data_IF_662032759672
#
_entry.id   IF_662032759672
#
_cell.length_a   1.000
_cell.length_b   1.000
_cell.length_c   1.000
_cell.angle_alpha   90.00
_cell.angle_beta   90.00
_cell.angle_gamma   90.00
#
_symmetry.space_group_name_H-M   'P 1'
#
loop_
_entity.id
_entity.type
_entity.pdbx_description
1 polymer ?
#
# COMPACT_ATOMS: atom_id res chain seq x y z
N UNK A 1 17.02 -15.13 6.81
CA UNK A 1 16.23 -14.39 5.63
C UNK A 1 15.35 -12.99 6.19
N UNK A 2 15.56 -12.12 6.12
CA UNK A 2 14.54 -10.93 6.36
C UNK A 2 13.67 -10.55 5.87
N UNK A 3 12.28 -10.14 6.08
CA UNK A 3 11.44 -9.56 4.78
C UNK A 3 11.98 -8.89 3.60
N UNK A 4 12.50 -8.17 4.00
CA UNK A 4 13.45 -6.72 3.14
C UNK A 4 14.50 -7.51 2.10
N UNK A 5 14.98 -8.40 2.69
CA UNK A 5 15.99 -9.30 1.90
C UNK A 5 15.45 -9.78 0.48
N UNK A 6 14.01 -10.73 0.89
CA UNK A 6 13.51 -11.70 0.44
C UNK A 6 12.96 -10.41 -0.83
N UNK A 7 12.06 -9.31 -0.59
CA UNK A 7 11.88 -8.12 -1.26
C UNK A 7 13.38 -7.93 -2.42
N UNK A 8 13.87 -7.77 -2.06
CA UNK A 8 15.39 -6.97 -2.86
C UNK A 8 15.46 -8.00 -3.64
N UNK A 9 16.21 -9.19 -3.20
CA UNK A 9 16.25 -10.30 -4.26
C UNK A 9 15.64 -10.64 -5.18
N UNK A 10 14.04 -10.92 -4.88
CA UNK A 10 12.88 -10.59 -5.86
C UNK A 10 13.13 -9.55 -6.86
N UNK A 11 13.89 -8.36 -6.67
CA UNK A 11 13.33 -7.17 -7.67
C UNK A 11 12.24 -6.56 -7.26
N UNK A 12 11.22 -6.93 -6.27
CA UNK A 12 10.18 -6.02 -6.32
C UNK A 12 10.20 -4.63 -5.93
N UNK A 13 9.70 -3.76 -6.69
CA UNK A 13 9.98 -2.31 -6.50
C UNK A 13 8.84 -1.78 -5.38
N UNK A 14 7.49 -2.15 -6.00
CA UNK A 14 6.59 -1.71 -5.50
C UNK A 14 5.32 -2.45 -4.64
N UNK A 15 5.79 -2.47 -3.32
CA UNK A 15 5.17 -3.22 -2.54
C UNK A 15 4.23 -3.09 -1.19
N UNK A 16 2.86 -3.63 -1.68
CA UNK A 16 1.44 -3.38 -0.49
C UNK A 16 1.83 -3.98 0.78
N UNK A 17 1.05 -3.63 1.49
CA UNK A 17 0.78 -3.91 2.82
C UNK A 17 0.07 -3.92 3.19
N UNK A 18 -1.35 -4.94 3.02
CA UNK A 18 -2.40 -5.59 3.73
C UNK A 18 -2.56 -6.40 4.69
N UNK A 19 -4.08 -6.07 5.58
CA UNK A 19 -3.80 -7.04 6.66
C UNK A 19 -5.94 -7.67 6.16
N UNK A 20 -5.66 -8.25 6.78
CA UNK A 20 -7.28 -8.93 6.63
C UNK A 20 -8.38 -8.52 7.84
N UNK A 21 -7.72 -8.13 8.92
CA UNK A 21 -8.56 -7.25 9.80
C UNK A 21 -7.98 -6.29 10.41
N UNK A 22 -8.34 -5.33 11.37
CA UNK A 22 -8.06 -4.42 11.99
C UNK A 22 -7.09 -4.54 12.86
N UNK A 23 -6.11 -3.80 12.95
CA UNK A 23 -4.81 -4.07 14.09
C UNK A 23 -4.57 -5.38 13.91
N UNK A 24 -4.52 -5.84 12.78
CA UNK A 24 -3.83 -7.25 12.15
C UNK A 24 -1.93 -7.23 12.04
N UNK A 25 -1.46 -6.29 12.53
CA UNK A 25 -0.01 -5.99 12.16
C UNK A 25 0.51 -5.01 11.03
N UNK A 26 -0.60 -4.30 10.59
CA UNK A 26 -0.29 -3.82 8.71
C UNK A 26 1.14 -2.58 9.32
N UNK A 27 0.58 -1.81 10.22
CA UNK A 27 1.70 -0.48 10.55
C UNK A 27 3.00 -1.14 10.97
N UNK A 28 2.54 -1.90 12.03
CA UNK A 28 3.84 -2.74 12.74
C UNK A 28 5.07 -3.28 11.49
N UNK A 29 4.78 -3.93 10.40
CA UNK A 29 4.89 -4.60 9.58
C UNK A 29 5.93 -3.82 9.01
N UNK A 30 5.04 -2.52 8.31
CA UNK A 30 5.55 -1.40 7.67
C UNK A 30 6.96 -0.55 8.49
N UNK A 31 6.92 -0.46 9.77
CA UNK A 31 7.68 -0.19 10.25
C UNK A 31 9.03 -0.97 10.72
N UNK A 32 8.57 -2.08 10.73
CA UNK A 32 9.92 -3.12 10.28
C UNK A 32 10.74 -2.77 9.27
N UNK A 33 9.98 -3.02 8.01
CA UNK A 33 10.20 -3.11 6.91
C UNK A 33 11.28 -1.49 6.51
N UNK A 34 10.54 -0.64 6.87
CA UNK A 34 11.32 0.67 7.50
C UNK A 34 12.38 1.11 7.65
N UNK A 35 12.30 0.35 9.14
CA UNK A 35 13.76 0.29 10.17
C UNK A 35 14.60 -0.48 9.52
N UNK A 36 14.34 -1.76 9.01
CA UNK A 36 15.20 -2.47 8.41
C UNK A 36 16.19 -2.60 7.06
N UNK A 37 15.11 -1.67 6.08
CA UNK A 37 15.56 -1.18 4.93
C UNK A 37 16.57 0.20 5.06
N UNK A 38 16.40 0.80 6.48
CA UNK A 38 16.97 2.23 6.83
C UNK A 38 18.82 1.66 7.50
N UNK A 39 18.68 0.11 8.16
CA UNK A 39 19.74 -0.80 8.60
C UNK A 39 20.80 -1.47 6.94
N UNK A 40 19.91 -1.64 6.23
CA UNK A 40 20.15 -1.97 4.70
C UNK A 40 20.60 -0.95 3.67
N UNK A 41 20.83 0.51 4.46
CA UNK A 41 20.97 2.06 3.49
C UNK A 41 20.10 1.72 1.99
N UNK A 42 18.93 1.26 1.90
CA UNK A 42 17.82 1.08 1.01
C UNK A 42 17.27 1.91 1.36
N UNK A 43 16.68 3.07 0.12
CA UNK A 43 16.60 4.11 0.27
C UNK A 43 14.32 3.61 -0.06
N UNK A 44 13.90 3.80 0.80
CA UNK A 44 12.38 3.51 0.79
C UNK A 44 11.94 4.61 0.56
N UNK A 45 10.09 4.12 0.12
CA UNK A 45 9.83 5.08 -0.41
C UNK A 45 8.22 4.72 0.21
N UNK A 46 7.33 5.59 0.97
CA UNK A 46 6.12 5.18 1.40
C UNK A 46 4.89 6.31 1.14
N UNK A 47 3.69 5.51 1.12
CA UNK A 47 2.79 5.87 0.70
C UNK A 47 1.63 4.91 1.66
N UNK A 48 0.46 5.85 1.58
CA UNK A 48 -1.09 5.13 1.91
C UNK A 48 -2.32 5.68 1.02
N UNK A 49 -2.77 4.57 1.48
CA UNK A 49 -4.70 4.76 0.54
C UNK A 49 -5.13 5.99 1.81
N UNK A 50 -5.60 7.22 0.55
CA UNK A 50 -5.99 8.36 1.64
C UNK A 50 -6.80 8.40 2.63
N UNK A 51 -7.70 9.13 3.30
CA UNK A 51 -9.00 9.04 3.79
C UNK A 51 -10.01 9.31 2.85
N UNK A 52 -10.86 8.43 2.55
CA UNK A 52 -12.19 8.86 2.40
C UNK A 52 -13.33 9.00 3.00
N UNK A 53 -13.92 9.88 3.47
CA UNK A 53 -15.28 10.47 3.45
C UNK A 53 -15.53 9.16 4.99
N UNK A 54 -14.61 8.54 5.22
CA UNK A 54 -15.01 7.71 6.61
C UNK A 54 -14.44 8.44 7.88
N UNK A 55 -15.31 9.22 7.91
CA UNK A 55 -16.24 9.37 9.76
C UNK A 55 -15.35 9.07 10.37
N UNK A 56 -14.02 9.78 10.52
CA UNK A 56 -13.26 9.58 11.64
C UNK A 56 -12.76 7.90 11.52
N UNK A 57 -11.24 7.79 12.69
CA UNK A 57 -11.34 6.04 12.98
C UNK A 57 -12.46 6.45 14.30
N UNK A 58 -13.84 6.87 13.86
CA UNK A 58 -14.89 6.72 15.31
C UNK A 58 -14.94 5.77 16.36
N UNK A 59 -14.44 4.23 15.98
CA UNK A 59 -14.09 3.09 16.52
C UNK A 59 -13.20 3.23 17.34
N UNK A 60 -11.92 3.42 17.19
CA UNK A 60 -10.83 3.94 18.28
C UNK A 60 -10.35 5.57 18.81
N UNK A 61 -10.56 6.44 18.08
CA UNK A 61 -10.48 7.60 18.25
C UNK A 61 -8.51 7.51 18.70
N UNK A 62 -8.12 7.24 17.95
CA UNK A 62 -6.50 6.79 18.06
C UNK A 62 -6.26 7.30 16.66
N UNK A 63 -4.86 8.34 16.60
CA UNK A 63 -4.07 8.43 15.51
C UNK A 63 -3.52 7.61 15.05
N UNK A 64 -3.61 7.18 13.69
CA UNK A 64 -2.97 6.10 13.33
C UNK A 64 -1.20 6.24 13.80
N UNK A 65 -0.61 5.48 14.06
CA UNK A 65 0.95 5.67 14.69
C UNK A 65 1.47 6.15 13.93
N UNK A 66 2.42 7.33 14.28
CA UNK A 66 3.40 7.53 12.96
C UNK A 66 4.44 6.66 12.98
N UNK A 67 4.94 6.86 11.37
CA UNK A 67 5.75 6.06 11.04
C UNK A 67 7.09 6.72 11.33
N UNK A 68 8.52 5.91 11.72
CA UNK A 68 9.47 6.32 11.78
C UNK A 68 9.99 6.91 10.65
N UNK A 69 10.74 7.92 9.86
CA UNK A 69 11.46 7.85 8.94
C UNK A 69 12.75 8.68 9.15
N UNK A 70 13.50 7.98 8.54
CA UNK A 70 15.44 8.37 8.21
C UNK A 70 15.32 9.49 7.25
N UNK A 71 17.07 10.13 7.39
CA UNK A 71 17.41 10.73 6.10
C UNK A 71 17.41 9.97 4.37
N UNK A 72 16.51 10.63 3.44
CA UNK A 72 17.13 9.94 2.54
C UNK A 72 16.01 8.66 2.16
N UNK A 73 15.13 8.72 2.92
CA UNK A 73 13.94 8.38 2.33
C UNK A 73 12.90 9.00 1.67
N UNK A 74 11.97 8.44 0.91
CA UNK A 74 10.74 9.46 0.15
C UNK A 74 9.69 8.95 0.77
N UNK A 75 8.61 9.65 0.45
CA UNK A 75 7.36 10.18 1.15
C UNK A 75 6.04 10.88 0.31
N UNK A 76 5.36 10.01 0.24
CA UNK A 76 3.83 10.94 -0.60
C UNK A 76 2.74 11.16 0.33
N UNK A 77 2.71 11.90 0.77
CA UNK A 77 1.23 12.29 1.97
C UNK A 77 0.66 13.41 1.52
N UNK A 78 -0.77 13.87 2.02
CA UNK A 78 -1.82 14.98 1.97
C UNK A 78 -0.92 16.62 2.75
N UNK A 79 -0.87 17.26 2.18
CA UNK A 79 -0.68 18.71 2.95
C UNK A 79 -0.99 18.45 4.36
N UNK A 80 -1.99 18.57 5.06
CA UNK A 80 -2.32 18.48 5.87
C UNK A 80 -1.62 17.40 7.18
N UNK A 81 -1.43 16.70 6.69
CA UNK A 81 -0.38 15.19 7.49
C UNK A 81 0.75 15.20 7.67
N UNK A 82 1.55 16.14 6.59
CA UNK A 82 2.82 16.52 6.38
C UNK A 82 3.12 17.27 7.43
N UNK A 83 1.86 18.70 7.41
CA UNK A 83 2.71 19.91 8.79
C UNK A 83 2.14 19.22 9.90
N UNK A 84 1.53 18.01 10.19
CA UNK A 84 1.91 17.32 11.33
C UNK A 84 3.40 16.98 12.00
N UNK A 85 4.41 16.62 10.71
CA UNK A 85 5.55 15.49 10.90
C UNK A 85 6.06 16.50 11.47
N UNK A 86 7.30 16.10 12.31
CA UNK A 86 8.14 16.54 12.84
C UNK A 86 9.54 15.98 12.77
N UNK A 87 9.80 15.38 11.28
CA UNK A 87 10.48 15.35 10.31
C UNK A 87 10.96 16.18 9.65
N UNK A 88 12.12 16.40 9.08
CA UNK A 88 12.47 17.72 7.92
C UNK A 88 12.52 17.23 6.75
N UNK A 89 11.74 17.79 5.81
CA UNK A 89 11.79 17.19 4.69
C UNK A 89 11.83 18.14 3.46
N UNK A 90 11.96 17.86 2.37
CA UNK A 90 12.18 18.75 0.94
C UNK A 90 10.95 18.35 0.00
N UNK A 91 10.43 19.35 -0.66
CA UNK A 91 9.29 19.02 -1.08
C UNK A 91 10.04 18.70 -2.73
N UNK A 92 9.76 17.48 -3.13
CA UNK A 92 10.51 17.24 -4.62
C UNK A 92 9.22 17.47 -5.48
N UNK A 93 7.67 17.26 -5.49
CA UNK A 93 6.54 17.59 -5.98
C UNK A 93 5.46 17.84 -5.44
N UNK A 94 4.37 18.70 -6.11
CA UNK A 94 3.28 19.22 -5.49
C UNK A 94 2.53 18.20 -6.48
N UNK A 95 1.69 16.94 -6.37
CA UNK A 95 0.98 16.13 -7.73
C UNK A 95 -0.35 16.33 -8.50
N UNK A 96 -0.82 17.65 -7.73
CA UNK A 96 -2.02 17.90 -7.76
C UNK A 96 -2.94 17.00 -7.88
N UNK A 97 -3.06 15.80 -6.36
CA UNK A 97 -4.06 14.74 -6.31
C UNK A 97 -4.52 15.37 -5.17
N UNK A 98 -6.18 15.96 -5.19
CA UNK A 98 -6.03 16.69 -4.24
C UNK A 98 -7.10 15.40 -2.76
N UNK A 99 -7.37 15.67 -2.17
CA UNK A 99 -8.00 14.47 -0.98
C UNK A 99 -8.64 15.58 -0.24
N UNK A 100 -9.16 14.27 0.96
CA UNK A 100 -10.39 15.45 1.92
C UNK A 100 -8.91 15.84 2.80
N UNK A 101 -7.67 15.74 2.66
CA UNK A 101 -6.74 16.02 3.84
C UNK A 101 -5.76 17.16 2.96
N UNK A 102 -5.85 17.47 1.74
CA UNK A 102 -5.63 18.60 1.01
C UNK A 102 -4.73 17.72 -0.11
N UNK A 103 -3.94 18.43 -1.21
CA UNK A 103 -2.99 18.03 -2.20
C UNK A 103 -2.27 16.99 -1.84
N UNK A 104 -1.79 15.64 -2.06
CA UNK A 104 -0.47 14.61 -2.11
C UNK A 104 0.46 15.55 -2.43
N UNK A 105 1.57 15.34 -1.48
CA UNK A 105 2.98 16.13 -1.51
C UNK A 105 4.09 15.04 -1.86
N UNK A 106 4.35 14.99 -2.98
CA UNK A 106 6.03 14.13 -2.79
C UNK A 106 7.21 14.65 -2.00
N UNK A 107 8.02 14.43 -1.20
CA UNK A 107 9.05 14.76 -0.16
C UNK A 107 10.10 13.65 0.16
N UNK A 108 11.15 14.17 -0.12
CA UNK A 108 12.57 13.72 0.41
C UNK A 108 12.57 14.04 2.23
N UNK A 109 12.82 12.81 2.49
CA UNK A 109 13.34 13.05 4.76
C UNK A 109 15.00 13.88 4.70
N UNK A 110 15.07 14.71 5.01
CA UNK A 110 16.14 15.45 5.14
C UNK A 110 16.55 15.18 6.35
N UNK A 111 15.61 15.18 7.53
CA UNK A 111 16.26 14.62 9.19
C UNK A 111 15.01 13.81 9.50
N UNK A 112 15.49 12.68 10.02
CA UNK A 112 14.21 11.58 11.15
C UNK A 112 13.61 12.07 11.86
N UNK A 113 12.39 11.72 11.57
CA UNK A 113 11.27 11.80 12.75
C UNK A 113 10.05 11.03 12.34
N UNK A 114 9.13 11.12 13.29
CA UNK A 114 7.65 10.91 12.66
C UNK A 114 6.82 11.57 11.74
N UNK A 115 6.47 10.31 10.86
CA UNK A 115 5.87 11.45 9.86
C UNK A 115 3.85 10.22 9.81
N UNK A 116 3.01 10.98 9.68
CA UNK A 116 1.81 10.34 9.16
C UNK A 116 1.64 10.47 7.83
N UNK A 117 1.44 9.39 7.71
CA UNK A 117 1.15 9.35 6.07
C UNK A 117 -0.13 8.89 5.55
N UNK A 118 -1.05 10.30 4.46
CA UNK A 118 -2.37 9.82 4.13
C UNK A 118 -2.05 10.23 2.41
N UNK A 119 -2.05 9.07 1.46
CA UNK A 119 -1.82 9.33 0.18
C UNK A 119 -2.95 9.52 -0.85
N UNK A 120 -2.85 9.18 -2.01
CA UNK A 120 -4.26 9.37 -2.93
C UNK A 120 -5.32 7.92 -2.70
N UNK A 121 -6.19 8.59 -3.42
CA UNK A 121 -7.54 7.47 -2.53
C UNK A 121 -7.98 6.53 -4.08
N UNK A 122 -7.38 6.97 -5.20
CA UNK A 122 -7.79 6.14 -6.28
C UNK A 122 -6.28 5.23 -6.93
N UNK A 123 -6.84 4.20 -7.27
CA UNK A 123 -5.73 2.95 -7.99
C UNK A 123 -4.75 3.37 -9.16
N UNK A 124 -5.28 4.48 -9.62
CA UNK A 124 -4.73 5.13 -10.81
C UNK A 124 -3.55 6.63 -10.14
N UNK A 125 -4.46 7.43 -9.00
CA UNK A 125 -3.49 8.32 -8.56
C UNK A 125 -2.23 7.68 -7.50
N UNK A 126 -2.50 6.36 -6.52
CA UNK A 126 -1.58 5.52 -6.37
C UNK A 126 -0.70 5.57 -7.15
N UNK A 127 -1.08 4.64 -8.46
CA UNK A 127 -0.03 4.36 -9.25
C UNK A 127 1.00 5.32 -9.95
N UNK A 128 0.58 6.13 -10.12
CA UNK A 128 1.22 7.68 -10.42
C UNK A 128 2.03 8.26 -9.14
N UNK A 129 1.52 8.43 -7.91
CA UNK A 129 2.54 8.79 -7.07
C UNK A 129 3.64 7.88 -6.85
N UNK A 130 3.30 6.36 -6.69
CA UNK A 130 4.39 5.09 -6.61
C UNK A 130 5.36 5.16 -7.45
N UNK A 131 5.03 5.09 -8.25
CA UNK A 131 5.97 5.89 -10.23
C UNK A 131 6.75 6.83 -9.77
N UNK A 132 6.28 8.09 -8.81
CA UNK A 132 7.16 8.84 -8.58
C UNK A 132 8.10 9.11 -7.84
N UNK A 133 7.77 8.47 -6.71
CA UNK A 133 8.64 8.41 -5.73
C UNK A 133 9.85 7.39 -6.01
N UNK A 134 9.58 6.10 -6.90
CA UNK A 134 10.35 5.05 -7.71
C UNK A 134 11.44 6.50 -8.35
N UNK A 135 10.68 7.36 -9.34
CA UNK A 135 11.48 8.06 -10.29
C UNK A 135 12.16 9.22 -9.40
N UNK A 136 12.44 9.48 -8.31
CA UNK A 136 12.87 10.71 -7.07
C UNK A 136 14.58 9.44 -6.54
N UNK A 137 14.47 8.34 -6.65
CA UNK A 137 15.27 7.35 -6.09
C UNK A 137 15.06 6.43 -5.20
N UNK A 138 13.81 6.09 -5.02
CA UNK A 138 13.35 4.90 -3.81
C UNK A 138 14.08 3.90 -4.76
N UNK A 139 14.48 2.81 -4.16
CA UNK A 139 14.52 1.53 -4.51
C UNK A 139 13.52 0.41 -4.39
N UNK A 140 12.56 0.44 -3.30
CA UNK A 140 11.67 0.26 -2.82
C UNK A 140 10.21 1.12 -2.51
N UNK A 141 8.96 1.05 -2.60
CA UNK A 141 8.19 1.74 -2.28
C UNK A 141 7.11 0.94 -1.82
N UNK A 142 6.70 1.38 -0.40
CA UNK A 142 5.61 0.60 0.41
C UNK A 142 4.49 1.11 0.30
N UNK A 143 3.09 0.85 0.43
CA UNK A 143 1.95 1.24 -0.06
C UNK A 143 1.26 0.99 1.02
N UNK A 144 0.86 0.99 2.91
CA UNK A 144 0.16 0.95 3.48
C UNK A 144 -1.03 0.90 3.08
N UNK A 145 -1.77 -0.32 2.95
CA UNK A 145 -3.45 -0.34 2.30
C UNK A 145 -4.16 -0.50 3.35
N UNK A 146 -5.33 -0.35 3.32
CA UNK A 146 -6.80 -0.64 3.71
C UNK A 146 -6.94 -1.73 3.70
N UNK A 147 -7.98 -2.64 4.36
CA UNK A 147 -8.33 -3.66 4.69
C UNK A 147 -9.34 -3.75 3.32
N UNK A 148 -10.48 -2.72 3.00
CA UNK A 148 -11.17 -3.12 2.01
C UNK A 148 -10.43 -2.27 0.79
N UNK A 149 -9.38 -1.65 0.43
CA UNK A 149 -9.01 -0.86 -0.58
C UNK A 149 -8.11 -2.42 -1.01
N UNK A 150 -8.85 -3.61 -1.49
CA UNK A 150 -7.98 -4.79 -2.35
C UNK A 150 -7.51 -4.14 -4.08
N UNK A 151 -8.08 -3.02 -3.97
CA UNK A 151 -7.54 -2.19 -5.49
C UNK A 151 -6.32 -1.84 -5.29
N UNK A 152 -5.54 -1.24 -4.30
CA UNK A 152 -4.17 -1.08 -3.77
C UNK A 152 -3.32 -2.02 -4.09
N UNK A 153 -3.52 -3.55 -4.04
CA UNK A 153 -2.89 -4.62 -3.94
C UNK A 153 -2.90 -5.04 -5.12
N UNK A 154 -3.48 -4.19 -6.06
CA UNK A 154 -3.66 -5.13 -7.70
C UNK A 154 -2.52 -5.41 -8.13
N UNK A 155 -2.21 -6.28 -9.25
CA UNK A 155 -0.78 -6.32 -10.12
C UNK A 155 -0.67 -5.08 -11.27
N UNK A 156 -1.99 -4.13 -11.09
CA UNK A 156 -1.24 -3.02 -12.01
C UNK A 156 -0.68 -1.92 -11.38
N UNK A 157 -0.47 -1.94 -9.94
CA UNK A 157 0.32 -0.78 -9.20
C UNK A 157 1.15 -1.37 -8.32
N UNK A 158 1.72 -3.02 -7.61
CA UNK A 158 2.35 -3.46 -7.19
C UNK A 158 2.69 -5.08 -7.50
N UNK A 159 4.02 -4.79 -7.59
CA UNK A 159 4.80 -6.13 -8.11
C UNK A 159 4.70 -7.61 -6.82
N UNK A 160 4.67 -6.94 -5.77
CA UNK A 160 4.37 -7.71 -4.17
C UNK A 160 3.45 -7.12 -3.22
N UNK A 161 2.41 -8.19 -2.29
CA UNK A 161 1.43 -8.01 -1.28
C UNK A 161 1.84 -8.62 -0.55
N UNK A 162 2.16 -8.17 0.78
CA UNK A 162 2.17 -8.20 2.03
C UNK A 162 1.09 -8.53 2.77
N UNK A 163 0.68 -9.95 3.13
CA UNK A 163 -0.81 -10.05 4.13
C UNK A 163 -0.19 -10.22 5.53
N UNK A 164 -0.71 -8.96 6.46
CA UNK A 164 -0.66 -9.07 8.08
C UNK A 164 -1.95 -9.64 8.59
N UNK A 165 -2.22 -10.49 9.06
CA UNK A 165 -3.12 -11.71 9.78
C UNK A 165 -2.79 -12.15 11.57
N UNK A 166 -3.75 -12.52 11.97
CA UNK A 166 -3.62 -13.35 13.09
C UNK A 166 -4.97 -13.34 13.63
N UNK A 167 -4.56 -13.41 15.17
CA UNK A 167 -5.62 -13.98 16.33
C UNK A 167 -6.42 -13.40 16.04
N UNK A 168 -6.53 -11.74 15.39
CA UNK A 168 -7.33 -10.87 15.62
C UNK A 168 -8.96 -11.24 14.33
N UNK A 169 -8.11 -12.04 13.49
CA UNK A 169 -9.35 -12.54 12.54
C UNK A 169 -10.61 -13.06 13.19
N UNK A 170 -10.28 -14.40 14.17
CA UNK A 170 -11.14 -15.35 15.05
C UNK A 170 -10.48 -15.11 16.36
N UNK A 171 -11.28 -16.15 17.42
CA UNK A 171 -11.23 -16.90 18.35
C UNK A 171 -10.74 -18.19 18.02
N UNK A 172 -10.94 -18.57 17.12
CA UNK A 172 -10.64 -20.14 15.98
C UNK A 172 -9.66 -20.05 15.42
N UNK A 173 -8.36 -20.65 16.08
CA UNK A 173 -7.67 -20.72 15.12
C UNK A 173 -8.00 -21.18 13.44
N UNK A 174 -9.05 -22.28 13.74
CA UNK A 174 -9.49 -22.94 12.43
C UNK A 174 -9.51 -22.25 11.30
N UNK A 175 -10.76 -20.85 11.92
CA UNK A 175 -11.31 -19.74 10.79
C UNK A 175 -10.16 -18.39 10.55
N UNK A 176 -9.01 -18.46 11.70
CA UNK A 176 -7.74 -17.86 11.43
C UNK A 176 -7.05 -18.43 9.91
N UNK A 177 -6.93 -19.80 9.92
CA UNK A 177 -6.15 -20.60 8.94
C UNK A 177 -6.79 -20.39 7.58
N UNK A 178 -8.14 -20.87 7.73
CA UNK A 178 -9.24 -20.69 6.57
C UNK A 178 -9.04 -19.08 5.54
N UNK A 179 -9.52 -18.33 6.68
CA UNK A 179 -9.36 -16.88 6.04
C UNK A 179 -7.95 -16.38 5.61
N UNK A 180 -7.02 -16.85 6.06
CA UNK A 180 -5.29 -16.83 5.56
C UNK A 180 -5.59 -17.54 4.24
N UNK A 181 -5.33 -18.18 4.40
CA UNK A 181 -5.39 -19.49 2.66
C UNK A 181 -6.38 -18.75 1.88
N UNK A 182 -7.50 -18.44 2.26
CA UNK A 182 -8.39 -18.25 1.36
C UNK A 182 -8.16 -16.79 0.41
N UNK A 183 -7.20 -15.65 1.69
CA UNK A 183 -6.50 -14.14 0.65
C UNK A 183 -5.25 -14.72 0.54
N UNK A 184 -4.30 -15.47 0.62
CA UNK A 184 -2.93 -15.92 -0.11
C UNK A 184 -3.47 -16.12 -1.48
N UNK A 185 -4.67 -17.61 -1.27
CA UNK A 185 -4.91 -18.08 -2.55
C UNK A 185 -5.58 -17.17 -3.63
N UNK A 186 -6.61 -16.37 -3.80
CA UNK A 186 -6.88 -15.10 -4.15
C UNK A 186 -5.97 -14.08 -5.16
N UNK A 187 -4.56 -14.28 -3.71
CA UNK A 187 -3.57 -12.99 -4.62
C UNK A 187 -2.77 -13.84 -5.07
N UNK A 188 -2.80 -15.11 -5.23
CA UNK A 188 -1.88 -16.42 -6.39
C UNK A 188 -2.21 -16.43 -7.27
N UNK A 189 -3.71 -16.36 -7.76
CA UNK A 189 -4.04 -16.28 -8.91
C UNK A 189 -3.73 -16.19 -10.20
N UNK A 190 -3.35 -17.23 -11.01
CA UNK A 190 -2.50 -16.69 -12.21
C UNK A 190 -3.12 -16.11 -13.23
N UNK A 191 -2.22 -15.41 -14.63
CA UNK A 191 -3.35 -14.35 -15.27
C UNK A 191 -4.23 -15.64 -16.21
N UNK A 192 -4.98 -14.98 -16.58
CA UNK A 192 -6.29 -15.50 -17.33
C UNK A 192 -5.58 -16.02 -18.79
N UNK A 193 -6.61 -16.48 -19.43
CA UNK A 193 -5.77 -16.75 -20.90
C UNK A 193 -6.27 -15.64 -21.86
N UNK A 194 -5.51 -15.37 -22.77
CA UNK A 194 -5.78 -14.62 -23.66
C UNK A 194 -6.67 -14.18 -24.58
N UNK A 195 -7.26 -15.59 -24.93
CA UNK A 195 -8.92 -15.58 -25.30
C UNK A 195 -10.11 -14.96 -24.03
N UNK A 196 -10.01 -15.00 -23.05
CA UNK A 196 -10.62 -14.58 -21.76
C UNK A 196 -10.46 -12.63 -21.78
N UNK A 197 -9.47 -12.31 -21.89
CA UNK A 197 -8.72 -11.00 -21.92
C UNK A 197 -9.13 -10.29 -22.98
N UNK A 198 -9.07 -10.79 -24.14
CA UNK A 198 -9.72 -10.23 -25.48
C UNK A 198 -11.02 -10.41 -25.92
N UNK A 199 -11.85 -11.05 -24.46
CA UNK A 199 -12.99 -10.87 -24.01
C UNK A 199 -13.64 -9.73 -23.50
N UNK A 200 -12.82 -9.46 -22.30
CA UNK A 200 -12.94 -8.43 -21.26
C UNK A 200 -12.50 -7.52 -21.85
N UNK A 201 -11.31 -6.82 -22.72
CA UNK A 201 -11.16 -5.84 -23.39
C UNK A 201 -12.29 -4.96 -24.08
N UNK A 202 -13.41 -6.13 -24.89
CA UNK A 202 -14.60 -5.61 -25.71
C UNK A 202 -15.65 -5.16 -24.89
N UNK A 203 -15.64 -5.16 -23.52
CA UNK A 203 -16.72 -5.56 -22.48
C UNK A 203 -16.29 -4.55 -21.72
N UNK A 204 -17.42 -3.33 -22.02
CA UNK A 204 -17.27 -2.14 -20.85
C UNK A 204 -18.45 -2.34 -19.68
N UNK A 205 -18.86 -3.11 -19.43
CA UNK A 205 -19.63 -3.72 -18.11
C UNK A 205 -19.93 -5.11 -17.52
N UNK A 206 -20.21 -5.16 -16.04
CA UNK A 206 -19.76 -6.19 -15.75
C UNK A 206 -20.49 -7.19 -16.22
N UNK A 207 -19.99 -8.42 -16.27
CA UNK A 207 -20.66 -9.69 -16.74
C UNK A 207 -20.18 -10.78 -16.46
N UNK A 208 -20.46 -11.80 -16.58
CA UNK A 208 -20.19 -13.57 -16.24
C UNK A 208 -19.46 -13.91 -17.61
N UNK A 209 -18.14 -14.26 -17.78
CA UNK A 209 -17.60 -15.08 -19.14
C UNK A 209 -18.03 -16.67 -18.92
N UNK A 210 -18.84 -17.29 -19.45
CA UNK A 210 -18.68 -19.19 -19.18
C UNK A 210 -17.89 -19.45 -19.50
N UNK A 211 -16.97 -20.60 -18.92
CA UNK A 211 -15.74 -21.50 -19.53
C UNK A 211 -15.88 -20.96 -21.07
N UNK A 212 -16.63 -21.39 -22.06
CA UNK A 212 -16.62 -21.11 -23.25
C UNK A 212 -16.50 -20.06 -24.08
N UNK A 213 -16.56 -18.85 -23.03
CA UNK A 213 -16.09 -17.67 -23.35
C UNK A 213 -17.23 -16.48 -23.91
N UNK A 214 -18.39 -17.37 -23.59
CA UNK A 214 -19.42 -16.91 -23.66
C UNK A 214 -20.27 -15.72 -22.60
N UNK A 215 -20.59 -14.30 -23.14
CA UNK A 215 -20.85 -13.36 -22.25
C UNK A 215 -22.05 -13.70 -21.95
N UNK A 216 -22.62 -12.97 -20.47
CA UNK A 216 -24.03 -13.39 -19.54
C UNK A 216 -24.22 -12.18 -19.09
#
# INVERSE_FOLDING_TARGET
MRLIETIIQNNYEIVSIIGLAKNAGKTMTLNYLMEEGAKLNIKTGITSTGRDGENTDIVTQTQKPPIFVTEGMFAATAKKTLMLSNAKTEILETSGISTALGEVILVKVRQKGNMQIAGPVTAKDMKYVAGRLKHYGAQVVFIDGAIDRKAVSSPVITDACIIATGAVLSRDMKKVLEKTAHAVECYSLGETDEHVKNIVRKTNKTCIITEEGRIR
#
